data_IF_171685368094
#
_entry.id   IF_171685368094
#
_cell.length_a   1.000
_cell.length_b   1.000
_cell.length_c   1.000
_cell.angle_alpha   90.00
_cell.angle_beta   90.00
_cell.angle_gamma   90.00
#
_symmetry.space_group_name_H-M   'P 1'
#
loop_
_entity.id
_entity.type
_entity.pdbx_description
1 polymer ?
#
# COMPACT_ATOMS: atom_id res chain seq x y z
N UNK A 1 -27.26 -41.44 7.80
CA UNK A 1 -26.80 -40.16 8.63
C UNK A 1 -25.58 -40.20 8.25
N UNK A 2 -25.31 -38.83 7.52
CA UNK A 2 -23.81 -38.69 6.96
C UNK A 2 -23.67 -37.21 8.46
N UNK A 3 -21.94 -37.10 8.67
CA UNK A 3 -21.64 -36.09 9.43
C UNK A 3 -22.11 -34.64 8.70
N UNK A 4 -22.84 -33.71 9.32
CA UNK A 4 -23.27 -32.30 8.89
C UNK A 4 -21.39 -32.13 8.43
N UNK A 5 -21.06 -31.37 8.06
CA UNK A 5 -20.01 -30.19 7.14
C UNK A 5 -20.43 -29.11 8.04
N UNK A 6 -19.33 -29.01 8.82
CA UNK A 6 -18.85 -28.22 9.72
C UNK A 6 -18.80 -26.83 9.15
N UNK A 7 -19.20 -25.66 9.20
CA UNK A 7 -18.69 -24.57 8.66
C UNK A 7 -18.23 -24.25 9.57
N UNK A 8 -16.49 -23.95 8.32
CA UNK A 8 -15.65 -23.39 8.69
C UNK A 8 -15.59 -21.74 9.25
N UNK A 9 -16.31 -21.49 10.24
CA UNK A 9 -16.01 -20.02 10.75
C UNK A 9 -14.73 -19.20 10.09
N UNK A 10 -14.94 -18.69 8.83
CA UNK A 10 -14.29 -17.68 9.19
C UNK A 10 -15.24 -16.40 8.73
N UNK A 11 -15.82 -15.66 9.56
CA UNK A 11 -16.54 -14.28 9.40
C UNK A 11 -15.18 -13.49 8.61
N UNK A 12 -15.93 -12.73 7.87
CA UNK A 12 -15.10 -11.79 7.02
C UNK A 12 -14.43 -10.82 8.28
N UNK A 13 -13.71 -10.91 8.46
CA UNK A 13 -13.07 -9.15 9.36
C UNK A 13 -13.55 -8.48 8.62
N UNK A 14 -14.39 -7.55 9.32
CA UNK A 14 -15.13 -6.48 8.89
C UNK A 14 -14.41 -5.45 7.69
N UNK A 15 -14.25 -5.38 6.85
CA UNK A 15 -13.50 -4.93 6.01
C UNK A 15 -13.55 -3.31 6.16
N UNK A 16 -12.31 -2.76 6.33
CA UNK A 16 -12.12 -1.59 7.34
C UNK A 16 -12.55 -0.28 6.55
N UNK A 17 -13.09 0.84 7.18
CA UNK A 17 -14.05 1.78 6.69
C UNK A 17 -12.92 3.11 6.41
N UNK A 18 -13.21 3.48 5.26
CA UNK A 18 -12.20 5.18 5.01
C UNK A 18 -12.03 5.75 5.55
N UNK A 19 -11.21 6.16 6.66
CA UNK A 19 -10.86 7.33 7.29
C UNK A 19 -11.79 8.76 7.13
N UNK A 20 -11.77 9.18 5.99
CA UNK A 20 -12.83 10.34 5.14
C UNK A 20 -13.94 10.70 5.08
N UNK A 21 -14.21 9.18 4.54
CA UNK A 21 -16.17 9.35 4.40
C UNK A 21 -16.98 7.81 4.93
N UNK A 22 -16.05 7.29 5.72
CA UNK A 22 -16.82 6.38 6.43
C UNK A 22 -17.19 4.99 5.34
N UNK A 23 -17.25 4.72 4.35
CA UNK A 23 -17.42 3.51 3.28
C UNK A 23 -16.62 2.88 3.43
N UNK A 24 -17.10 1.49 3.16
CA UNK A 24 -16.20 0.38 3.23
C UNK A 24 -15.29 0.60 2.21
N UNK A 25 -13.54 0.24 2.39
CA UNK A 25 -12.93 0.27 1.58
C UNK A 25 -12.73 -1.25 0.61
N UNK A 26 -12.29 -0.75 -0.76
CA UNK A 26 -12.11 -2.22 -1.62
C UNK A 26 -10.89 -2.51 -1.02
N UNK A 27 -10.22 -4.06 -1.19
CA UNK A 27 -9.21 -4.31 -1.38
C UNK A 27 -8.73 -4.39 -2.73
N UNK A 28 -7.29 -3.62 -2.22
CA UNK A 28 -6.52 -3.35 -3.80
C UNK A 28 -5.63 -4.61 -3.53
N UNK A 29 -5.38 -6.03 -4.49
CA UNK A 29 -4.25 -6.60 -4.56
C UNK A 29 -3.09 -5.91 -5.39
N UNK A 30 -2.02 -5.93 -4.60
CA UNK A 30 -0.54 -5.43 -4.93
C UNK A 30 0.13 -6.21 -5.05
N UNK A 31 0.74 -6.75 -6.65
CA UNK A 31 1.54 -8.36 -6.48
C UNK A 31 2.97 -7.34 -7.41
N UNK A 32 3.91 -8.21 -6.08
CA UNK A 32 5.52 -7.90 -6.78
C UNK A 32 5.59 -8.87 -7.76
N UNK A 33 5.83 -8.42 -8.62
CA UNK A 33 6.39 -9.21 -10.12
C UNK A 33 7.94 -9.05 -10.61
N UNK A 34 8.50 -8.77 -9.15
CA UNK A 34 9.88 -8.78 -9.42
C UNK A 34 10.78 -9.55 -9.82
N UNK A 35 11.75 -9.16 -11.09
CA UNK A 35 11.90 -10.26 -12.48
C UNK A 35 11.51 -10.57 -13.23
N UNK A 36 11.07 -9.07 -14.31
CA UNK A 36 10.74 -9.42 -15.51
C UNK A 36 11.98 -10.31 -16.35
N UNK A 37 12.82 -9.89 -15.84
CA UNK A 37 14.19 -11.10 -15.91
C UNK A 37 14.12 -12.75 -15.35
N UNK A 38 13.85 -13.51 -15.76
CA UNK A 38 13.50 -14.73 -15.20
C UNK A 38 12.09 -15.59 -15.00
N UNK A 39 11.12 -14.67 -15.01
CA UNK A 39 9.67 -15.46 -15.19
C UNK A 39 9.04 -16.01 -14.36
N UNK A 40 9.18 -15.74 -13.17
CA UNK A 40 8.71 -16.09 -11.86
C UNK A 40 7.41 -15.37 -11.71
N UNK A 41 6.22 -16.38 -11.39
CA UNK A 41 4.72 -15.95 -10.84
C UNK A 41 4.74 -14.56 -10.40
N UNK A 42 4.11 -13.96 -10.55
CA UNK A 42 3.12 -12.91 -9.47
C UNK A 42 3.30 -13.24 -8.36
N UNK A 43 3.68 -12.90 -7.21
CA UNK A 43 3.46 -13.01 -6.02
C UNK A 43 2.46 -11.80 -5.19
N UNK A 44 1.48 -11.71 -4.48
CA UNK A 44 0.97 -10.75 -3.77
C UNK A 44 1.82 -10.38 -2.50
N UNK A 45 1.64 -9.43 -2.29
CA UNK A 45 2.81 -8.47 -1.57
C UNK A 45 2.02 -9.25 0.08
N UNK A 46 2.86 -8.81 0.73
CA UNK A 46 2.45 -9.61 2.49
C UNK A 46 1.44 -8.24 2.68
N UNK A 47 1.62 -7.06 2.92
CA UNK A 47 1.22 -6.03 3.00
C UNK A 47 -0.23 -6.39 2.69
N UNK A 48 -1.42 -5.84 3.44
CA UNK A 48 -3.07 -5.72 2.64
C UNK A 48 -2.73 -4.14 2.34
N UNK A 49 -3.58 -4.52 1.30
CA UNK A 49 -3.85 -2.65 1.19
C UNK A 49 -5.67 -2.61 0.50
N UNK A 50 -5.71 -1.66 0.30
CA UNK A 50 -7.02 -0.91 0.66
C UNK A 50 -6.88 0.47 -0.09
N UNK A 51 -8.63 0.55 -0.89
CA UNK A 51 -8.42 2.15 -1.74
C UNK A 51 -10.17 2.18 -1.55
N UNK A 52 -10.56 3.13 -1.16
CA UNK A 52 -11.42 3.89 -0.81
C UNK A 52 -12.36 4.14 -2.51
N UNK A 53 -13.47 3.62 -2.88
CA UNK A 53 -14.09 3.94 -3.38
C UNK A 53 -14.86 5.02 -4.13
N UNK A 54 -15.00 6.02 -3.14
CA UNK A 54 -15.91 7.27 -3.31
C UNK A 54 -14.64 8.34 -3.02
N UNK A 55 -12.89 8.21 -2.99
CA UNK A 55 -12.06 9.34 -3.32
C UNK A 55 -10.49 8.37 -3.42
N UNK A 56 -9.83 9.83 -3.57
CA UNK A 56 -8.13 9.29 -3.79
C UNK A 56 -7.43 8.15 -1.54
N UNK A 57 -8.01 8.17 -1.40
CA UNK A 57 -7.86 7.56 0.08
C UNK A 57 -6.87 6.05 -0.39
N UNK A 58 -6.39 5.85 0.35
CA UNK A 58 -5.15 4.56 -0.14
C UNK A 58 -4.90 4.27 1.12
N UNK A 59 -4.69 2.92 1.97
CA UNK A 59 -3.70 2.64 2.79
C UNK A 59 -3.62 1.17 2.75
N UNK A 60 -2.40 0.63 3.88
CA UNK A 60 -2.10 -0.02 4.34
C UNK A 60 -1.80 -0.98 5.12
N UNK A 61 -1.70 -2.61 5.85
CA UNK A 61 -1.77 -2.98 6.93
C UNK A 61 -0.59 -3.76 6.74
N UNK A 62 0.44 -3.89 7.76
CA UNK A 62 1.65 -4.63 7.39
C UNK A 62 1.44 -6.00 7.68
N UNK A 63 0.52 -6.50 8.98
CA UNK A 63 0.01 -8.06 9.51
C UNK A 63 -1.17 -7.66 9.61
N UNK A 64 -1.90 -8.86 10.48
CA UNK A 64 -3.21 -8.79 10.52
C UNK A 64 -3.10 -7.84 12.28
N UNK A 65 -3.97 -7.40 12.50
CA UNK A 65 -4.23 -6.49 14.03
C UNK A 65 -3.31 -5.07 13.66
N UNK A 66 -2.59 -4.88 12.59
CA UNK A 66 -1.48 -3.29 13.05
C UNK A 66 -2.69 -2.34 12.30
N UNK A 67 -2.68 -1.19 12.96
CA UNK A 67 -3.02 -0.04 12.09
C UNK A 67 -3.40 0.11 11.08
N UNK A 68 -4.00 0.64 9.90
CA UNK A 68 -4.55 1.04 9.57
C UNK A 68 -3.75 2.16 8.42
N UNK A 69 -2.30 2.05 8.01
CA UNK A 69 -1.58 3.15 7.71
C UNK A 69 -2.37 4.10 6.50
N UNK A 70 -2.35 5.50 6.44
CA UNK A 70 -2.56 6.22 5.04
C UNK A 70 -1.31 5.69 4.22
N UNK A 71 -1.40 5.99 3.13
CA UNK A 71 -0.36 6.01 1.67
C UNK A 71 -1.12 7.60 1.10
N UNK A 72 0.03 7.81 0.50
CA UNK A 72 0.09 9.08 -0.39
C UNK A 72 0.40 8.67 -1.57
N UNK A 73 -0.60 9.15 -2.77
CA UNK A 73 0.03 9.17 -4.35
C UNK A 73 0.73 9.88 -4.31
N UNK A 74 2.15 9.66 -4.89
CA UNK A 74 3.04 10.01 -5.67
C UNK A 74 2.05 10.70 -7.29
N UNK A 75 2.91 12.13 -7.77
CA UNK A 75 2.68 12.11 -8.66
C UNK A 75 3.84 12.81 -9.74
N UNK A 76 3.22 12.86 -10.94
CA UNK A 76 4.47 13.68 -11.81
C UNK A 76 6.05 12.43 -11.92
N UNK A 77 7.15 12.66 -11.70
CA UNK A 77 8.32 11.85 -12.01
C UNK A 77 8.37 11.60 -10.84
N UNK A 78 8.06 11.49 -9.68
CA UNK A 78 7.93 10.81 -8.12
C UNK A 78 6.63 9.38 -8.53
N UNK A 79 5.95 9.82 -9.53
CA UNK A 79 4.82 8.64 -9.60
C UNK A 79 4.89 7.48 -10.58
N UNK A 80 6.12 7.84 -11.16
CA UNK A 80 6.70 7.08 -12.19
C UNK A 80 7.54 6.19 -11.78
N UNK A 81 7.26 4.26 -11.39
CA UNK A 81 7.93 3.93 -11.61
C UNK A 81 9.21 3.33 -12.51
N UNK A 82 10.22 3.64 -11.58
CA UNK A 82 12.07 3.45 -12.47
C UNK A 82 12.17 1.85 -12.73
N UNK A 83 11.35 0.81 -12.39
CA UNK A 83 11.49 -0.31 -12.45
C UNK A 83 10.86 -0.80 -13.73
N UNK A 84 9.36 -0.83 -13.38
CA UNK A 84 8.61 -1.20 -14.56
C UNK A 84 8.18 -0.35 -15.46
N UNK A 85 8.46 1.23 -15.22
CA UNK A 85 8.68 2.29 -16.27
C UNK A 85 7.01 2.99 -16.39
N UNK A 86 5.96 2.45 -15.43
CA UNK A 86 4.60 2.71 -15.66
C UNK A 86 4.58 3.99 -15.02
N UNK A 87 3.50 5.17 -15.56
CA UNK A 87 3.70 6.27 -14.96
C UNK A 87 2.36 6.62 -13.79
N UNK A 88 2.84 7.33 -12.75
CA UNK A 88 1.85 7.71 -11.88
C UNK A 88 1.48 6.20 -11.36
N UNK A 89 2.08 4.95 -10.76
CA UNK A 89 1.82 3.98 -10.49
C UNK A 89 2.29 3.73 -8.79
N UNK A 90 3.39 4.92 -8.47
CA UNK A 90 3.93 4.62 -7.17
C UNK A 90 2.95 5.45 -6.00
N UNK A 91 2.93 4.85 -4.51
CA UNK A 91 2.58 5.55 -3.59
C UNK A 91 3.97 5.83 -2.75
N UNK A 92 3.97 6.19 -1.66
CA UNK A 92 4.74 6.45 -0.08
C UNK A 92 3.81 6.28 0.99
N UNK A 93 4.62 5.77 1.58
CA UNK A 93 3.97 5.10 2.91
C UNK A 93 3.88 6.73 3.92
N UNK A 94 4.08 6.34 5.31
CA UNK A 94 4.33 7.45 6.43
C UNK A 94 5.72 7.87 6.36
N UNK A 95 6.06 8.91 6.59
CA UNK A 95 7.75 9.29 6.55
C UNK A 95 7.91 9.08 7.91
N UNK A 96 9.30 8.66 7.88
CA UNK A 96 10.09 8.87 9.46
C UNK A 96 11.63 9.05 9.32
N UNK A 97 12.00 9.70 10.65
CA UNK A 97 13.40 10.00 10.69
C UNK A 97 14.03 9.45 11.23
N UNK A 98 14.99 8.87 10.80
CA UNK A 98 16.25 8.12 10.85
C UNK A 98 17.64 8.72 12.37
N UNK A 99 18.07 7.58 13.23
CA UNK A 99 18.64 8.62 14.31
C UNK A 99 19.74 9.64 13.88
N UNK A 100 19.92 9.75 12.55
CA UNK A 100 21.42 10.66 11.77
C UNK A 100 20.41 11.91 11.53
N UNK A 101 19.29 11.93 11.71
CA UNK A 101 18.01 13.25 11.85
C UNK A 101 17.60 13.14 10.00
N UNK A 102 17.92 12.00 9.14
CA UNK A 102 17.52 12.00 7.81
C UNK A 102 16.39 11.55 7.47
N UNK A 103 15.20 12.01 6.87
CA UNK A 103 13.81 11.72 6.38
C UNK A 103 14.19 10.51 5.75
N UNK A 104 13.41 10.10 5.29
CA UNK A 104 12.86 8.55 4.80
C UNK A 104 11.35 8.49 4.56
N UNK A 105 11.43 7.69 3.49
CA UNK A 105 9.60 7.60 3.30
C UNK A 105 9.82 5.75 2.11
N UNK A 106 8.55 5.32 2.67
CA UNK A 106 8.67 3.59 1.67
C UNK A 106 7.90 3.80 0.27
N UNK A 107 8.79 3.93 -0.67
CA UNK A 107 8.03 3.95 -2.06
C UNK A 107 7.56 2.21 -2.35
N UNK A 108 6.42 2.15 -3.36
CA UNK A 108 5.81 1.11 -3.42
C UNK A 108 4.63 1.47 -4.56
N UNK A 109 5.56 0.79 -5.95
CA UNK A 109 4.28 0.71 -7.02
C UNK A 109 3.59 -0.31 -7.39
N UNK A 110 1.96 0.37 -7.34
CA UNK A 110 0.99 -0.47 -7.41
C UNK A 110 0.77 -1.39 -8.24
N UNK A 111 1.69 -1.10 -9.64
CA UNK A 111 1.41 -2.37 -10.63
C UNK A 111 2.57 -3.43 -10.44
N UNK A 112 3.62 -2.79 -10.40
CA UNK A 112 4.64 -3.90 -10.32
C UNK A 112 4.94 -4.47 -8.90
N UNK A 113 4.46 -3.66 -7.91
CA UNK A 113 4.64 -4.12 -6.42
C UNK A 113 6.23 -3.75 -5.82
N UNK A 114 7.08 -3.15 -6.74
CA UNK A 114 8.19 -3.46 -5.93
C UNK A 114 8.33 -2.21 -5.18
N UNK A 115 9.06 -2.14 -4.06
CA UNK A 115 9.47 -1.81 -2.63
C UNK A 115 11.05 -0.77 -2.76
N UNK A 116 10.52 -0.28 -2.28
CA UNK A 116 12.21 0.81 -2.03
C UNK A 116 11.64 1.72 -1.31
N UNK A 117 12.73 1.87 -0.04
CA UNK A 117 13.00 2.75 0.71
C UNK A 117 13.76 4.19 -0.02
N UNK A 118 13.45 5.67 -0.01
CA UNK A 118 13.66 6.43 -0.45
C UNK A 118 14.28 7.45 0.60
N UNK A 119 15.38 8.39 0.47
CA UNK A 119 15.80 9.65 1.23
C UNK A 119 14.55 10.53 1.01
N UNK A 120 14.34 11.19 1.35
CA UNK A 120 13.47 12.30 1.56
C UNK A 120 14.56 13.83 1.61
N UNK A 121 14.50 14.90 0.30
CA UNK A 121 15.56 15.75 0.37
C UNK A 121 14.78 17.03 1.65
N UNK A 122 14.10 17.20 1.93
CA UNK A 122 13.09 17.86 3.13
C UNK A 122 12.16 17.25 4.00
N UNK A 123 12.37 17.31 5.11
CA UNK A 123 11.37 16.99 5.58
C UNK A 123 9.83 17.01 5.47
N UNK A 124 9.19 15.89 5.41
CA UNK A 124 7.66 16.08 4.88
C UNK A 124 6.87 17.31 5.64
N UNK A 125 6.24 17.54 4.78
CA UNK A 125 5.20 18.86 4.87
C UNK A 125 4.54 18.40 6.69
N UNK A 126 3.88 18.69 7.78
CA UNK A 126 2.85 18.39 8.68
C UNK A 126 1.64 17.99 7.89
N UNK A 127 1.30 17.03 8.48
CA UNK A 127 0.24 16.46 7.82
C UNK A 127 -0.64 17.06 6.88
N UNK A 128 -1.31 16.45 5.60
CA UNK A 128 -2.23 17.12 4.66
C UNK A 128 -2.13 18.36 4.20
N UNK A 129 -0.74 18.96 4.30
CA UNK A 129 -0.33 20.48 3.09
C UNK A 129 -0.27 19.69 1.95
N UNK A 130 -1.01 19.95 1.02
CA UNK A 130 -0.23 19.87 -0.34
C UNK A 130 1.13 20.29 -0.78
N UNK A 131 2.07 19.46 -1.21
CA UNK A 131 3.38 20.32 -1.95
C UNK A 131 3.24 21.07 -3.15
#
# INVERSE_FOLDING_TARGET
>A
MGPAAEPRDGAPVDAPRCPRCARELAVLEVYSTRNRWGGGPPRLRQEQWWQCPAGDWLGYRHADGDPLRPVRRLAGAEGDCFFCGDEECNVAGVPWQQEDGSWHDWLVCLSCGTSNPRRLRFPPPPDGAPG
#
